data_IF_878835587127
#
_entry.id   IF_878835587127
#
_cell.length_a   1.000
_cell.length_b   1.000
_cell.length_c   1.000
_cell.angle_alpha   90.00
_cell.angle_beta   90.00
_cell.angle_gamma   90.00
#
_symmetry.space_group_name_H-M   'P 1'
#
loop_
_entity.id
_entity.type
_entity.pdbx_description
1 polymer ?
#
# COMPACT_ATOMS: atom_id res chain seq x y z
N UNK A 1 -6.33 -5.68 -16.90
CA UNK A 1 -5.60 -7.30 -16.25
C UNK A 1 -6.13 -7.38 -14.69
N UNK A 2 -7.03 -8.45 -14.09
CA UNK A 2 -7.33 -8.53 -13.44
C UNK A 2 -6.24 -9.31 -12.78
N UNK A 3 -5.67 -9.15 -11.24
CA UNK A 3 -4.37 -9.64 -10.52
C UNK A 3 -5.13 -10.44 -9.39
N UNK A 4 -6.26 -10.51 -8.92
CA UNK A 4 -6.71 -11.10 -7.89
C UNK A 4 -8.61 -10.59 -7.53
N UNK A 5 -9.24 -11.56 -7.32
CA UNK A 5 -11.00 -11.01 -6.70
C UNK A 5 -11.20 -11.49 -5.40
N UNK A 6 -11.72 -10.75 -4.48
CA UNK A 6 -12.20 -11.05 -3.16
C UNK A 6 -13.90 -10.92 -3.40
N UNK A 7 -14.36 -11.52 -2.19
CA UNK A 7 -15.74 -11.34 -2.39
C UNK A 7 -16.98 -10.07 -2.55
N UNK A 8 -15.55 -8.58 -2.51
CA UNK A 8 -15.99 -7.44 -2.90
C UNK A 8 -14.95 -6.48 -3.28
N UNK A 9 -14.26 -6.79 -3.60
CA UNK A 9 -13.27 -6.29 -4.36
C UNK A 9 -12.53 -6.96 -5.68
N UNK A 10 -12.13 -6.09 -7.05
CA UNK A 10 -11.56 -6.49 -7.98
C UNK A 10 -10.02 -5.95 -7.50
N UNK A 11 -8.81 -6.60 -7.70
CA UNK A 11 -7.97 -6.00 -7.62
C UNK A 11 -7.04 -6.51 -9.13
N UNK A 12 -7.26 -4.93 -9.39
CA UNK A 12 -6.64 -5.15 -11.00
C UNK A 12 -5.72 -4.30 -10.99
N UNK A 13 -5.15 -4.08 -12.84
CA UNK A 13 -3.91 -2.99 -12.95
C UNK A 13 -5.23 -1.47 -13.51
N UNK A 14 -4.50 -0.49 -13.32
CA UNK A 14 -5.49 0.84 -13.51
C UNK A 14 -5.71 0.94 -14.77
N UNK A 15 -6.48 1.55 -14.75
CA UNK A 15 -7.25 1.97 -15.98
C UNK A 15 -7.58 3.55 -16.03
N UNK A 16 -7.24 4.28 -17.50
CA UNK A 16 -7.58 5.68 -17.64
C UNK A 16 -9.05 6.14 -16.85
N UNK A 17 -10.25 5.55 -16.45
CA UNK A 17 -11.19 6.11 -15.81
C UNK A 17 -10.46 6.33 -14.24
N UNK A 18 -9.45 5.77 -13.95
CA UNK A 18 -9.55 6.06 -12.09
C UNK A 18 -8.21 6.86 -12.31
N UNK A 19 -8.33 7.84 -13.32
CA UNK A 19 -6.95 8.78 -13.05
C UNK A 19 -7.80 10.39 -12.25
N UNK A 20 -9.24 10.60 -12.47
CA UNK A 20 -9.50 11.03 -11.36
C UNK A 20 -9.75 10.76 -9.98
N UNK A 21 -9.66 9.68 -9.07
CA UNK A 21 -9.56 9.20 -8.06
C UNK A 21 -8.12 9.09 -7.66
N UNK A 22 -6.75 8.75 -8.22
CA UNK A 22 -5.88 8.64 -8.23
C UNK A 22 -5.42 10.30 -7.58
N UNK A 23 -5.98 11.50 -8.04
CA UNK A 23 -5.81 12.39 -8.12
C UNK A 23 -6.43 13.17 -6.85
N UNK A 24 -7.56 12.81 -6.40
CA UNK A 24 -8.38 12.91 -5.38
C UNK A 24 -7.63 12.26 -4.16
N UNK A 25 -7.29 11.17 -4.27
CA UNK A 25 -6.29 10.42 -3.17
C UNK A 25 -5.21 11.27 -2.81
N UNK A 26 -4.19 11.49 -4.04
CA UNK A 26 -3.05 11.92 -3.47
C UNK A 26 -3.01 13.93 -3.21
N UNK A 27 -4.25 14.49 -3.91
CA UNK A 27 -4.59 15.48 -3.42
C UNK A 27 -5.59 16.11 -1.91
N UNK A 28 -6.24 14.96 -1.17
CA UNK A 28 -7.01 15.21 -0.13
C UNK A 28 -6.07 15.38 0.77
N UNK A 29 -6.08 16.36 1.81
CA UNK A 29 -5.31 16.65 3.41
C UNK A 29 -5.39 15.39 4.35
N UNK A 30 -6.95 14.53 4.26
CA UNK A 30 -6.97 13.44 5.41
C UNK A 30 -6.47 12.22 5.00
N UNK A 31 -6.63 12.21 3.35
CA UNK A 31 -5.65 10.79 3.01
C UNK A 31 -4.13 10.85 3.22
N UNK A 32 -3.59 12.33 2.84
CA UNK A 32 -2.41 12.74 2.44
C UNK A 32 -1.69 13.13 4.20
N UNK A 33 -2.17 12.88 5.08
CA UNK A 33 -1.89 13.53 6.20
C UNK A 33 -0.28 12.89 6.88
N UNK A 34 -0.05 11.80 6.72
CA UNK A 34 0.91 11.21 7.05
C UNK A 34 2.20 11.10 6.01
N UNK A 35 1.86 12.03 4.73
CA UNK A 35 2.63 12.37 3.76
C UNK A 35 3.17 13.55 4.13
N UNK A 36 4.39 13.77 3.84
CA UNK A 36 5.01 15.13 3.69
C UNK A 36 5.02 16.48 2.24
N UNK A 37 4.19 16.14 1.53
CA UNK A 37 3.42 16.45 -0.12
C UNK A 37 1.77 16.07 -0.06
N UNK A 38 1.78 16.76 -0.89
CA UNK A 38 -0.07 16.40 -1.93
C UNK A 38 0.74 16.74 -3.32
N UNK A 39 0.18 16.07 -3.96
CA UNK A 39 0.13 15.98 -5.25
C UNK A 39 -0.61 16.73 -5.77
N UNK A 40 -0.63 17.66 -7.05
CA UNK A 40 -1.35 18.06 -7.89
C UNK A 40 -1.53 17.21 -9.02
N UNK A 41 -2.66 18.06 -9.79
CA UNK A 41 -3.07 16.91 -11.19
C UNK A 41 -2.12 15.88 -12.00
N UNK A 42 -0.71 16.96 -12.39
CA UNK A 42 0.68 16.23 -13.19
C UNK A 42 0.93 15.62 -12.17
N UNK A 43 1.64 15.76 -11.61
CA UNK A 43 1.77 14.63 -10.38
C UNK A 43 1.39 13.68 -10.02
N UNK A 44 0.22 13.48 -10.12
CA UNK A 44 -1.04 12.61 -9.57
C UNK A 44 -1.05 11.61 -10.54
N UNK A 45 -0.85 11.87 -12.16
CA UNK A 45 -1.37 11.20 -13.41
C UNK A 45 0.39 11.06 -13.71
N UNK A 46 1.29 11.51 -13.43
CA UNK A 46 2.48 10.87 -13.71
C UNK A 46 2.94 9.50 -12.68
N UNK A 47 2.25 9.75 -11.17
CA UNK A 47 2.10 8.64 -10.42
C UNK A 47 1.56 7.37 -10.62
N UNK A 48 0.43 7.74 -11.48
CA UNK A 48 -0.59 7.03 -12.11
C UNK A 48 0.01 5.96 -13.80
N UNK A 49 0.41 6.42 -14.68
CA UNK A 49 1.43 6.42 -15.46
C UNK A 49 2.67 5.00 -15.25
N UNK A 50 3.63 5.50 -14.03
CA UNK A 50 4.28 4.70 -13.35
C UNK A 50 3.77 3.42 -12.89
N UNK A 51 2.88 3.30 -11.95
CA UNK A 51 1.94 2.43 -11.30
C UNK A 51 1.58 1.55 -12.37
N UNK A 52 0.80 2.33 -13.37
CA UNK A 52 0.15 1.27 -14.75
C UNK A 52 1.32 0.45 -15.57
N UNK A 53 2.12 1.21 -15.60
CA UNK A 53 3.47 0.45 -16.76
C UNK A 53 3.88 -0.26 -15.52
N UNK A 54 4.33 -0.17 -14.36
CA UNK A 54 5.10 -1.03 -13.67
C UNK A 54 3.93 -2.65 -13.46
N UNK A 55 2.80 -2.35 -13.08
CA UNK A 55 2.33 -3.83 -13.32
C UNK A 55 2.25 -4.12 -14.25
N UNK A 56 2.35 -3.31 -15.35
CA UNK A 56 2.15 -3.80 -16.80
C UNK A 56 2.72 -4.91 -17.13
N UNK A 57 4.41 -4.54 -16.76
CA UNK A 57 5.74 -4.97 -17.11
C UNK A 57 5.99 -6.26 -16.75
N UNK A 58 5.72 -6.44 -14.98
CA UNK A 58 5.98 -6.56 -14.26
C UNK A 58 4.71 -7.54 -13.35
N UNK A 59 4.14 -7.74 -13.77
CA UNK A 59 2.21 -8.10 -12.43
C UNK A 59 2.72 -7.79 -10.98
N UNK A 60 3.70 -6.59 -10.92
CA UNK A 60 3.68 -6.35 -9.48
C UNK A 60 3.57 -5.24 -9.10
N UNK A 61 2.91 -4.74 -7.97
CA UNK A 61 3.03 -3.18 -7.74
C UNK A 61 1.73 -3.08 -6.85
N UNK A 62 1.19 -1.69 -6.96
CA UNK A 62 0.39 -1.21 -6.07
C UNK A 62 -1.02 -1.04 -6.82
N UNK A 63 -1.55 -1.98 -6.68
CA UNK A 63 -2.96 -2.34 -7.54
C UNK A 63 -4.12 -1.22 -7.66
N UNK A 64 -5.05 -1.03 -8.22
CA UNK A 64 -6.36 -0.28 -8.46
C UNK A 64 -7.14 -1.14 -7.58
N UNK A 65 -7.61 -0.88 -6.27
CA UNK A 65 -9.15 -1.49 -5.90
C UNK A 65 -10.46 -1.26 -6.50
N UNK A 66 -11.01 -1.85 -7.09
CA UNK A 66 -12.49 -1.87 -8.01
C UNK A 66 -13.40 -2.37 -6.73
N UNK A 67 -14.82 -1.82 -6.22
CA UNK A 67 -16.00 -2.29 -5.54
C UNK A 67 -16.65 -2.88 -6.18
N UNK A 68 -16.77 -4.35 -6.19
CA UNK A 68 -17.95 -4.99 -7.10
C UNK A 68 -19.26 -4.65 -7.45
N UNK A 69 -19.71 -4.00 -6.09
CA UNK A 69 -20.99 -3.57 -6.18
C UNK A 69 -21.27 -2.08 -6.73
N UNK A 70 -20.15 -1.09 -6.66
CA UNK A 70 -20.72 -0.17 -7.69
C UNK A 70 -19.78 0.22 -8.92
N UNK A 71 -18.67 -1.21 -9.09
CA UNK A 71 -18.07 -0.74 -10.46
C UNK A 71 -16.76 0.22 -10.06
N UNK A 72 -16.57 1.16 -8.95
CA UNK A 72 -15.78 2.31 -8.74
C UNK A 72 -14.11 1.90 -7.96
N UNK A 73 -13.52 2.82 -8.67
CA UNK A 73 -12.31 2.93 -8.12
C UNK A 73 -11.99 3.06 -6.66
N UNK A 74 -11.76 2.80 -5.86
CA UNK A 74 -12.13 3.31 -4.36
C UNK A 74 -10.71 3.67 -3.77
N UNK A 75 -9.85 3.14 -4.65
CA UNK A 75 -8.27 3.35 -4.17
C UNK A 75 -7.31 2.56 -4.48
N UNK A 76 -6.30 2.00 -3.92
CA UNK A 76 -5.08 1.29 -4.09
C UNK A 76 -4.82 0.45 -2.93
N UNK A 77 -4.19 -0.95 -3.19
CA UNK A 77 -3.36 -1.70 -2.37
C UNK A 77 -2.43 -2.07 -2.82
N UNK A 78 -1.09 -3.15 -2.58
CA UNK A 78 -0.54 -3.86 -3.18
C UNK A 78 0.56 -3.93 -2.75
N UNK A 79 1.80 -4.87 -3.36
CA UNK A 79 3.07 -5.31 -2.91
C UNK A 79 3.79 -4.45 -3.90
N UNK A 80 5.46 -3.62 -3.24
CA UNK A 80 6.31 -3.09 -3.96
C UNK A 80 7.51 -3.66 -2.88
N UNK A 81 8.35 -3.30 -3.95
CA UNK A 81 9.88 -3.68 -3.62
C UNK A 81 10.23 -2.57 -2.76
N UNK A 82 10.74 -2.51 -1.57
CA UNK A 82 11.25 -1.42 -1.14
C UNK A 82 12.80 -0.76 -1.08
N UNK A 83 13.48 0.22 -1.60
CA UNK A 83 14.50 0.33 -1.55
C UNK A 83 15.15 1.49 -0.33
N UNK A 84 14.90 1.23 0.90
CA UNK A 84 14.99 1.57 2.14
C UNK A 84 16.19 1.10 3.17
N UNK A 85 17.87 1.03 2.08
CA UNK A 85 18.57 0.07 2.45
C UNK A 85 19.20 1.39 3.42
N UNK A 86 20.10 0.97 4.43
CA UNK A 86 20.14 -0.13 5.04
C UNK A 86 19.06 -0.70 6.00
N UNK A 87 17.99 -0.10 6.25
CA UNK A 87 16.91 -0.29 7.13
C UNK A 87 15.83 -1.36 6.32
N UNK A 88 15.72 -1.82 5.38
CA UNK A 88 15.63 -3.35 4.87
C UNK A 88 16.89 -3.53 3.80
N UNK A 89 16.38 -5.12 3.79
CA UNK A 89 17.70 -5.40 2.97
C UNK A 89 17.01 -5.40 1.46
N UNK A 90 18.06 -5.40 0.55
CA UNK A 90 17.91 -4.88 -0.81
C UNK A 90 16.34 -6.59 -1.32
N UNK A 91 15.40 -6.34 -1.97
CA UNK A 91 14.78 -6.66 -2.23
C UNK A 91 13.34 -7.31 -1.75
N UNK A 92 13.51 -6.53 -0.16
CA UNK A 92 12.43 -6.87 0.74
C UNK A 92 11.07 -6.26 0.44
N UNK A 93 10.36 -6.96 0.22
CA UNK A 93 8.72 -6.22 -0.48
C UNK A 93 7.81 -5.80 0.83
N UNK A 94 6.87 -4.90 0.75
CA UNK A 94 6.46 -4.31 1.47
C UNK A 94 5.03 -4.21 0.85
N UNK A 95 3.87 -4.17 1.81
CA UNK A 95 2.66 -4.47 1.41
C UNK A 95 2.32 -2.61 1.91
N UNK A 96 1.28 -2.00 1.13
CA UNK A 96 0.82 -0.79 1.23
C UNK A 96 -0.61 -0.43 0.76
N UNK A 97 -1.18 0.28 1.02
CA UNK A 97 -2.71 0.40 0.64
C UNK A 97 -2.98 2.06 0.85
N UNK A 98 -3.77 2.97 0.19
CA UNK A 98 -3.84 4.05 0.22
C UNK A 98 -5.94 4.44 -0.51
N UNK A 99 -6.79 4.71 0.43
CA UNK A 99 -8.25 4.43 -0.16
C UNK A 99 -8.47 6.31 -0.32
N UNK A 100 -9.59 6.18 -0.77
CA UNK A 100 -10.37 7.89 -0.64
C UNK A 100 -10.58 8.26 0.39
N UNK A 101 -11.10 9.01 1.08
CA UNK A 101 -11.75 9.00 2.20
C UNK A 101 -13.27 8.43 2.47
N UNK A 102 -13.92 9.17 1.97
CA UNK A 102 -15.11 8.32 1.47
C UNK A 102 -15.64 6.96 1.78
N UNK A 103 -14.43 5.47 1.49
CA UNK A 103 -14.64 4.33 1.57
C UNK A 103 -13.81 3.70 3.05
N UNK A 104 -13.39 4.94 3.88
CA UNK A 104 -12.67 4.41 5.40
C UNK A 104 -13.71 3.61 5.96
N UNK A 105 -13.04 2.78 6.79
CA UNK A 105 -14.18 2.24 8.07
C UNK A 105 -14.71 1.04 7.28
N UNK A 106 -14.64 0.71 6.25
CA UNK A 106 -15.76 -0.23 5.26
C UNK A 106 -15.05 -1.72 5.65
N UNK A 107 -13.64 -2.00 6.10
CA UNK A 107 -12.81 -3.29 6.20
C UNK A 107 -12.43 -3.36 4.71
N UNK A 108 -11.98 -2.50 3.54
CA UNK A 108 -12.07 -2.85 2.35
C UNK A 108 -10.39 -3.20 2.02
N UNK A 109 -9.45 -2.46 3.15
CA UNK A 109 -8.19 -2.72 2.92
C UNK A 109 -7.91 -4.02 3.91
N UNK A 110 -8.30 -4.35 4.90
CA UNK A 110 -8.41 -5.93 5.90
C UNK A 110 -8.63 -7.00 4.59
N UNK A 111 -9.64 -6.68 3.74
CA UNK A 111 -9.93 -7.54 2.42
C UNK A 111 -9.14 -7.76 2.03
N UNK A 112 -8.80 -6.33 0.68
CA UNK A 112 -7.57 -6.57 0.39
C UNK A 112 -6.11 -7.12 0.92
N UNK A 113 -5.72 -6.82 2.06
CA UNK A 113 -4.41 -6.86 2.44
C UNK A 113 -4.32 -8.43 2.55
N UNK A 114 -6.03 -9.14 3.34
CA UNK A 114 -5.49 -10.37 3.12
C UNK A 114 -5.48 -11.62 2.05
N UNK A 115 -5.60 -11.16 0.77
CA UNK A 115 -5.98 -11.33 -0.15
C UNK A 115 -4.25 -11.81 -0.79
N UNK A 116 -3.80 -9.71 -1.09
CA UNK A 116 -2.64 -9.80 -1.46
C UNK A 116 -1.48 -10.53 -0.51
N UNK A 117 -1.54 -10.51 0.83
CA UNK A 117 -0.57 -11.43 1.74
C UNK A 117 -0.85 -12.93 1.21
N UNK A 118 -1.51 -13.54 1.34
CA UNK A 118 -2.04 -14.82 0.63
C UNK A 118 -1.30 -15.22 -1.02
N UNK A 119 -1.42 -13.98 -2.23
CA UNK A 119 -0.80 -14.38 -3.21
C UNK A 119 0.64 -14.01 -3.23
N UNK A 120 1.01 -12.87 -2.28
CA UNK A 120 2.90 -12.94 -1.67
C UNK A 120 3.51 -14.47 -1.50
N UNK A 121 2.49 -15.09 -0.69
CA UNK A 121 3.40 -16.39 0.13
C UNK A 121 3.13 -17.68 -0.52
N UNK A 122 1.69 -17.47 -1.25
CA UNK A 122 1.33 -18.90 -2.41
C UNK A 122 1.79 -18.86 -3.35
N UNK A 123 1.31 -17.53 -4.19
CA UNK A 123 1.98 -17.48 -5.78
C UNK A 123 3.14 -17.05 -6.00
N UNK A 124 3.53 -15.92 -5.16
CA UNK A 124 4.83 -15.35 -5.23
C UNK A 124 6.20 -16.20 -4.40
N UNK A 125 5.48 -16.53 -3.67
CA UNK A 125 6.81 -17.33 -2.74
C UNK A 125 7.53 -16.68 -1.84
N UNK A 126 7.28 -15.65 -1.68
CA UNK A 126 8.06 -14.91 -0.92
C UNK A 126 7.90 -15.49 0.98
N UNK A 127 9.42 -14.99 1.00
CA UNK A 127 10.26 -15.73 2.24
C UNK A 127 9.26 -14.50 3.67
N UNK A 128 8.80 -13.24 3.06
CA UNK A 128 8.30 -11.95 3.94
C UNK A 128 7.71 -10.99 3.91
N UNK A 129 6.83 -10.69 4.11
CA UNK A 129 6.40 -8.97 3.54
C UNK A 129 6.46 -7.91 4.83
N UNK A 130 6.84 -6.88 4.81
CA UNK A 130 6.80 -5.70 5.69
C UNK A 130 5.74 -4.84 5.57
N UNK A 131 5.34 -4.22 6.25
CA UNK A 131 4.68 -2.89 6.04
C UNK A 131 5.45 -2.30 7.37
N UNK A 132 4.97 -0.78 6.92
CA UNK A 132 5.53 0.57 8.31
C UNK A 132 4.28 1.89 7.91
N UNK A 133 4.91 2.58 8.44
CA UNK A 133 3.80 3.84 8.90
C UNK A 133 4.17 4.51 10.02
N UNK A 134 3.98 5.94 9.84
CA UNK A 134 4.64 7.12 11.06
C UNK A 134 3.97 6.39 12.26
N UNK A 135 4.57 6.48 13.12
CA UNK A 135 4.22 5.80 14.95
C UNK A 135 3.02 6.11 15.03
N UNK A 136 2.26 7.34 14.89
CA UNK A 136 0.86 7.56 15.22
C UNK A 136 0.02 7.57 14.20
N UNK A 137 -0.11 6.95 12.98
CA UNK A 137 -0.97 6.57 12.07
C UNK A 137 -1.80 5.22 12.26
N UNK A 138 -2.52 5.25 13.55
CA UNK A 138 -3.31 4.26 14.16
C UNK A 138 -4.13 3.37 12.72
N UNK A 139 -4.51 4.35 12.29
CA UNK A 139 -5.72 3.47 11.18
C UNK A 139 -4.72 2.47 10.53
N UNK A 140 -3.70 2.88 10.08
CA UNK A 140 -2.92 1.84 9.33
C UNK A 140 -1.87 0.40 10.23
N UNK A 141 -1.74 1.30 11.08
CA UNK A 141 -1.27 0.12 12.14
C UNK A 141 -2.19 -0.68 12.78
N UNK A 142 -3.20 -0.52 12.79
CA UNK A 142 -4.67 -1.44 13.13
C UNK A 142 -5.06 -2.36 12.10
N UNK A 143 -4.97 -1.64 11.11
CA UNK A 143 -4.90 -3.08 9.65
C UNK A 143 -3.77 -3.96 9.32
N UNK A 144 -2.65 -3.29 9.63
CA UNK A 144 -1.17 -4.23 9.91
C UNK A 144 -1.83 -5.41 10.76
N UNK A 145 -1.95 -5.20 12.08
CA UNK A 145 -2.85 -6.17 13.08
C UNK A 145 -3.43 -7.01 12.91
N UNK A 146 -4.89 -6.05 11.82
CA UNK A 146 -6.35 -7.42 11.21
C UNK A 146 -5.58 -8.23 10.55
N UNK A 147 -4.55 -7.68 9.50
CA UNK A 147 -4.31 -9.07 8.09
C UNK A 147 -3.15 -10.13 8.75
N UNK A 148 -2.57 -10.09 10.60
CA UNK A 148 -2.24 -11.03 10.88
C UNK A 148 -0.20 -10.78 11.13
N UNK A 149 -0.04 -9.04 10.68
CA UNK A 149 1.41 -8.69 10.96
C UNK A 149 1.50 -8.69 12.32
N UNK A 150 2.83 -8.81 12.56
CA UNK A 150 3.58 -8.75 14.35
C UNK A 150 4.54 -7.37 14.06
N UNK A 151 4.24 -6.55 14.86
CA UNK A 151 4.92 -5.25 15.03
C UNK A 151 6.43 -5.77 15.63
N UNK A 152 7.40 -5.22 14.58
CA UNK A 152 8.81 -5.34 14.86
C UNK A 152 9.24 -4.20 15.48
N UNK A 153 9.67 -4.17 16.79
CA UNK A 153 9.98 -2.96 17.62
C UNK A 153 11.41 -2.30 17.63
N UNK A 154 12.04 -3.38 17.42
CA UNK A 154 13.73 -3.50 16.50
C UNK A 154 13.94 -2.98 15.41
N UNK A 155 12.94 -2.59 14.67
CA UNK A 155 13.15 -2.38 12.84
C UNK A 155 12.41 -0.66 13.00
N UNK A 156 12.31 -0.15 14.14
CA UNK A 156 11.48 1.28 13.80
C UNK A 156 12.71 2.22 12.69
N UNK A 157 12.68 3.26 12.06
CA UNK A 157 13.50 3.78 11.97
C UNK A 157 12.95 5.72 11.39
N UNK A 158 13.92 6.30 11.37
CA UNK A 158 13.60 7.72 10.12
C UNK A 158 13.48 7.35 8.67
N UNK A 159 12.49 7.24 8.25
CA UNK A 159 12.60 7.81 6.79
C UNK A 159 13.10 8.75 6.02
N UNK A 160 14.35 8.16 5.70
CA UNK A 160 15.33 8.90 4.75
C UNK A 160 14.36 10.08 3.50
N UNK A 161 12.99 9.76 2.96
CA UNK A 161 12.53 10.67 2.25
C UNK A 161 12.02 11.66 2.79
N UNK A 162 11.79 11.53 4.08
CA UNK A 162 10.91 12.96 5.08
C UNK A 162 11.30 14.11 5.25
N UNK A 163 11.56 14.86 4.68
CA UNK A 163 12.29 15.98 4.80
C UNK A 163 12.32 16.69 6.62
N UNK A 164 13.66 17.65 6.69
CA UNK A 164 13.85 17.97 8.07
C UNK A 164 12.84 18.69 8.18
N UNK A 165 11.74 19.59 7.39
CA UNK A 165 11.14 20.22 8.12
C UNK A 165 9.60 19.92 8.63
N UNK A 166 9.38 18.45 8.25
CA UNK A 166 8.40 17.72 8.55
C UNK A 166 9.12 16.51 9.18
N UNK A 167 9.89 17.08 10.81
CA UNK A 167 9.95 16.08 11.49
C UNK A 167 9.38 14.77 12.63
N UNK A 168 7.90 15.49 12.76
CA UNK A 168 7.15 14.73 12.93
C UNK A 168 6.50 13.27 12.12
N UNK A 169 6.81 13.29 10.94
CA UNK A 169 6.68 12.49 9.89
C UNK A 169 7.66 11.59 9.59
N UNK A 170 8.79 11.87 10.62
CA UNK A 170 9.93 10.83 9.81
C UNK A 170 10.08 9.44 10.68
N UNK A 171 9.74 9.39 12.08
CA UNK A 171 9.92 7.70 12.73
C UNK A 171 8.22 6.93 12.46
N UNK A 172 9.02 6.12 11.60
CA UNK A 172 8.30 5.07 11.56
C UNK A 172 8.14 3.64 12.15
N UNK A 173 7.21 2.98 12.35
CA UNK A 173 6.66 1.84 13.13
C UNK A 173 6.73 0.23 12.04
N UNK A 174 7.69 -0.59 12.44
CA UNK A 174 7.28 -1.80 11.28
C UNK A 174 6.79 -2.80 11.57
N UNK A 175 6.19 -3.23 10.51
CA UNK A 175 5.43 -4.63 11.09
C UNK A 175 5.96 -5.95 10.00
N UNK A 176 5.95 -6.98 10.16
CA UNK A 176 5.97 -8.41 9.98
C UNK A 176 5.53 -9.13 9.02
N UNK A 177 5.19 -9.80 8.60
CA UNK A 177 4.42 -11.12 8.49
C UNK A 177 5.93 -12.21 7.32
N UNK A 178 6.13 -13.36 8.40
CA UNK A 178 6.80 -14.52 7.37
C UNK A 178 5.91 -15.63 6.88
N UNK A 179 6.53 -16.26 6.18
CA UNK A 179 5.93 -17.23 5.15
C UNK A 179 5.90 -18.26 6.02
N UNK A 180 5.00 -18.78 6.63
CA UNK A 180 5.03 -19.95 7.30
C UNK A 180 4.91 -21.20 7.07
N UNK A 181 4.59 -21.23 5.69
CA UNK A 181 4.34 -22.28 4.53
C UNK A 181 5.36 -23.00 4.39
N UNK A 182 6.70 -22.31 4.19
CA UNK A 182 7.81 -22.87 4.35
C UNK A 182 8.79 -23.74 5.68
N UNK A 183 8.07 -24.99 5.45
CA UNK A 183 8.58 -25.87 6.79
C UNK A 183 9.04 -26.77 5.74
#
# INVERSE_FOLDING_TARGET
MIILETPRLIIRNWEDRDRELMHEINSDAAVMRFFPFRRNRAESDDLFERLQKMITETGFGFYALEEKLSGQCIGFAGLARTDLEPHFPKGTVEIGWRLAHRFWGKGYVTEAGNALLAYAFETLNLPEVVSFAVFNNDRSTSVMQRIGMVRDETGDFNHPNVPDETPHLKHHVVYRLANHTKN
#
